data_IF_336810830854
#
_entry.id   IF_336810830854
#
_cell.length_a   1.000
_cell.length_b   1.000
_cell.length_c   1.000
_cell.angle_alpha   90.00
_cell.angle_beta   90.00
_cell.angle_gamma   90.00
#
_symmetry.space_group_name_H-M   'P 1'
#
loop_
_entity.id
_entity.type
_entity.pdbx_description
1 polymer ?
#
# COMPACT_ATOMS: atom_id res chain seq x y z
N UNK A 1 42.82 1.65 -44.20
CA UNK A 1 42.08 0.43 -44.72
C UNK A 1 40.40 0.54 -44.20
N UNK A 2 39.69 1.47 -45.10
CA UNK A 2 39.41 1.76 -46.32
C UNK A 2 38.50 0.77 -46.38
N UNK A 3 37.33 0.76 -47.00
CA UNK A 3 36.91 1.42 -48.18
C UNK A 3 35.24 1.32 -47.88
N UNK A 4 34.24 2.04 -47.20
CA UNK A 4 33.07 2.39 -47.97
C UNK A 4 32.22 1.81 -48.14
N UNK A 5 30.73 2.09 -48.65
CA UNK A 5 28.89 1.14 -48.99
C UNK A 5 29.00 0.87 -49.73
N UNK A 6 27.75 0.49 -49.91
CA UNK A 6 26.58 0.05 -51.34
C UNK A 6 25.25 -0.78 -50.75
N UNK A 7 24.43 -0.35 -50.74
CA UNK A 7 23.45 0.25 -52.24
C UNK A 7 22.25 0.05 -51.52
N UNK A 8 21.14 1.19 -52.05
CA UNK A 8 19.59 0.90 -51.88
C UNK A 8 19.44 0.71 -53.03
N UNK A 9 18.02 -0.36 -53.09
CA UNK A 9 17.32 -0.69 -54.10
C UNK A 9 16.19 -0.56 -53.87
N UNK A 10 15.55 0.85 -55.07
CA UNK A 10 14.83 0.92 -54.87
C UNK A 10 13.91 0.57 -56.44
N UNK A 11 12.81 -0.38 -56.29
CA UNK A 11 11.65 -0.47 -57.36
C UNK A 11 10.73 -1.69 -56.59
N UNK A 12 9.51 -2.01 -56.34
CA UNK A 12 8.49 -1.10 -57.86
C UNK A 12 7.25 -1.66 -57.17
N UNK A 13 6.60 -0.82 -57.18
CA UNK A 13 4.75 -0.93 -56.94
C UNK A 13 4.23 -1.84 -57.61
N UNK A 14 3.84 -3.44 -57.13
CA UNK A 14 3.60 -3.97 -58.02
C UNK A 14 1.82 -4.23 -56.69
N UNK A 15 0.32 -3.93 -57.79
CA UNK A 15 -0.83 -3.50 -56.85
C UNK A 15 -1.73 -4.99 -57.63
N UNK A 16 -1.61 -5.63 -55.97
CA UNK A 16 -2.53 -6.80 -56.32
C UNK A 16 -3.91 -6.89 -55.14
N UNK A 17 -4.31 -6.47 -55.73
CA UNK A 17 -6.02 -6.52 -54.45
C UNK A 17 -6.20 -8.15 -54.48
N UNK A 18 -6.18 -8.15 -53.35
CA UNK A 18 -7.00 -9.32 -52.70
C UNK A 18 -8.00 -9.30 -51.70
N UNK A 19 -9.15 -8.67 -51.93
CA UNK A 19 -9.96 -8.63 -51.27
C UNK A 19 -10.59 -10.40 -50.46
N UNK A 20 -10.07 -10.26 -49.07
CA UNK A 20 -9.86 -11.01 -47.70
C UNK A 20 -10.82 -10.48 -47.21
N UNK A 21 -12.51 -10.77 -46.95
CA UNK A 21 -13.20 -10.15 -46.33
C UNK A 21 -12.98 -11.39 -44.89
N UNK A 22 -12.55 -10.49 -44.30
CA UNK A 22 -12.17 -10.43 -42.27
C UNK A 22 -13.52 -9.52 -42.13
N UNK A 23 -14.26 -10.67 -41.48
CA UNK A 23 -15.40 -10.41 -40.07
C UNK A 23 -14.37 -9.95 -39.48
N UNK A 24 -14.77 -8.40 -39.00
CA UNK A 24 -14.58 -7.62 -38.07
C UNK A 24 -15.04 -8.04 -36.77
N UNK A 25 -14.21 -9.08 -36.00
CA UNK A 25 -14.77 -9.69 -34.31
C UNK A 25 -14.37 -8.44 -33.56
N UNK A 26 -15.02 -7.42 -33.28
CA UNK A 26 -15.13 -6.31 -32.32
C UNK A 26 -14.32 -6.73 -31.10
N UNK A 27 -13.21 -7.28 -31.18
CA UNK A 27 -12.75 -7.95 -29.37
C UNK A 27 -12.87 -6.97 -28.51
N UNK A 28 -14.34 -6.69 -27.68
CA UNK A 28 -14.15 -5.66 -27.04
C UNK A 28 -12.74 -5.60 -26.07
N UNK A 29 -11.87 -5.17 -25.98
CA UNK A 29 -10.60 -4.73 -25.60
C UNK A 29 -11.26 -3.66 -24.57
N UNK A 30 -12.23 -4.27 -23.90
CA UNK A 30 -11.96 -2.99 -22.52
C UNK A 30 -10.37 -3.44 -21.87
N UNK A 31 -9.66 -2.93 -22.58
CA UNK A 31 -8.57 -2.88 -21.29
C UNK A 31 -8.19 -2.44 -20.11
N UNK A 32 -8.29 -3.62 -19.32
CA UNK A 32 -9.08 -4.35 -17.93
C UNK A 32 -8.30 -3.45 -16.83
N UNK A 33 -8.86 -1.45 -16.58
CA UNK A 33 -7.93 -0.91 -15.77
C UNK A 33 -7.45 -1.70 -14.70
N UNK A 34 -6.15 -1.69 -14.54
CA UNK A 34 -5.25 -2.28 -13.51
C UNK A 34 -5.54 -1.86 -12.25
N UNK A 35 -6.49 -2.53 -11.69
CA UNK A 35 -7.01 -2.87 -10.08
C UNK A 35 -6.26 -3.15 -9.48
N UNK A 36 -5.99 -2.57 -8.52
CA UNK A 36 -5.00 -2.79 -7.04
C UNK A 36 -5.77 -3.37 -6.28
N UNK A 37 -5.17 -4.32 -5.50
CA UNK A 37 -5.64 -4.83 -4.24
C UNK A 37 -5.10 -4.32 -2.97
N UNK A 38 -5.72 -3.88 -2.13
CA UNK A 38 -5.22 -3.03 -1.25
C UNK A 38 -5.80 -3.65 0.11
N UNK A 39 -4.97 -4.30 1.13
CA UNK A 39 -5.55 -4.41 2.77
C UNK A 39 -5.88 -3.73 3.29
N UNK A 40 -6.84 -3.64 3.49
CA UNK A 40 -7.51 -2.81 4.80
C UNK A 40 -7.80 -3.16 6.18
N UNK A 41 -7.60 -4.65 6.35
CA UNK A 41 -7.52 -4.87 7.53
C UNK A 41 -7.36 -6.81 7.47
N UNK A 42 -6.40 -7.10 8.18
CA UNK A 42 -6.19 -8.79 8.58
C UNK A 42 -6.84 -8.93 9.66
N UNK A 43 -6.95 -10.52 10.23
CA UNK A 43 -7.36 -11.13 11.38
C UNK A 43 -9.06 -10.84 11.83
N UNK A 44 -9.77 -9.95 10.79
CA UNK A 44 -11.28 -9.97 10.85
C UNK A 44 -12.17 -10.95 11.21
N UNK A 45 -12.44 -10.97 12.08
CA UNK A 45 -13.50 -11.37 12.86
C UNK A 45 -14.86 -11.46 12.45
N UNK A 46 -15.06 -10.01 12.41
CA UNK A 46 -16.58 -9.58 11.88
C UNK A 46 -16.19 -8.15 11.01
N UNK A 47 -17.57 -7.79 10.24
CA UNK A 47 -17.51 -6.76 9.46
C UNK A 47 -18.41 -6.20 9.22
N UNK A 48 -19.05 -4.98 8.83
CA UNK A 48 -20.33 -4.83 8.52
C UNK A 48 -19.88 -3.80 7.14
N UNK A 49 -21.02 -4.63 5.64
CA UNK A 49 -20.81 -3.58 4.40
C UNK A 49 -22.00 -3.49 3.95
N UNK A 50 -21.89 -2.03 4.10
CA UNK A 50 -23.24 -1.16 3.42
C UNK A 50 -22.98 -0.68 1.93
N UNK A 51 -23.99 -0.22 1.30
CA UNK A 51 -24.21 0.56 -0.29
C UNK A 51 -25.17 1.38 -0.31
N UNK A 52 -25.21 2.44 -0.83
CA UNK A 52 -26.74 3.24 -1.20
C UNK A 52 -27.93 2.20 -1.92
N UNK A 53 -27.75 1.33 -3.05
CA UNK A 53 -27.65 0.39 -3.90
C UNK A 53 -28.19 -1.41 -2.71
N UNK A 54 -28.38 -1.87 -3.89
CA UNK A 54 -28.32 -3.51 -3.54
C UNK A 54 -27.11 -3.71 -3.47
N UNK A 55 -26.79 -4.63 -2.58
CA UNK A 55 -25.54 -5.40 -2.64
C UNK A 55 -25.30 -6.74 -3.36
N UNK A 56 -24.04 -7.02 -4.56
CA UNK A 56 -24.12 -8.43 -5.01
C UNK A 56 -22.73 -8.84 -4.50
N UNK A 57 -23.14 -10.34 -3.76
CA UNK A 57 -22.21 -10.92 -3.63
C UNK A 57 -21.91 -12.44 -4.63
N UNK A 58 -20.79 -12.86 -4.54
CA UNK A 58 -20.24 -13.74 -5.73
C UNK A 58 -18.88 -14.58 -4.97
N UNK A 59 -19.07 -15.91 -5.06
CA UNK A 59 -18.18 -16.72 -4.48
C UNK A 59 -17.04 -17.23 -5.27
N UNK A 60 -16.15 -17.86 -4.98
CA UNK A 60 -14.72 -18.37 -6.23
C UNK A 60 -15.28 -19.10 -7.50
N UNK A 61 -16.63 -19.53 -7.25
CA UNK A 61 -17.12 -20.38 -8.65
C UNK A 61 -17.86 -19.00 -9.55
N UNK A 62 -18.06 -17.97 -8.95
CA UNK A 62 -18.88 -16.68 -9.68
C UNK A 62 -20.47 -17.10 -9.63
N UNK A 63 -20.93 -17.64 -8.39
CA UNK A 63 -22.53 -18.05 -7.98
C UNK A 63 -22.55 -16.42 -7.12
N UNK A 64 -23.51 -15.70 -7.89
CA UNK A 64 -23.76 -14.58 -7.25
C UNK A 64 -25.06 -14.79 -6.62
N UNK A 65 -25.11 -13.91 -5.49
CA UNK A 65 -26.53 -12.98 -5.12
C UNK A 65 -26.89 -11.46 -4.36
N UNK A 66 -28.00 -12.04 -4.61
CA UNK A 66 -28.28 -10.14 -4.44
C UNK A 66 -28.47 -10.27 -2.53
N UNK A 67 -27.83 -8.93 -2.30
CA UNK A 67 -27.85 -9.16 -1.11
C UNK A 67 -28.18 -7.42 -0.32
N UNK A 68 -28.97 -7.66 0.69
CA UNK A 68 -29.47 -6.38 1.06
C UNK A 68 -28.50 -5.41 0.80
N UNK A 69 -29.13 -3.36 1.16
CA UNK A 69 -27.71 -2.63 1.07
C UNK A 69 -27.24 -2.79 2.08
N UNK A 70 -27.44 -3.39 3.07
CA UNK A 70 -26.17 -3.52 4.37
C UNK A 70 -26.25 -5.13 4.61
N UNK A 71 -25.03 -5.43 5.05
CA UNK A 71 -25.00 -6.91 5.21
C UNK A 71 -23.41 -7.06 6.12
N UNK A 72 -23.75 -7.73 7.12
CA UNK A 72 -23.03 -8.36 8.40
C UNK A 72 -22.14 -9.61 8.04
N UNK A 73 -20.72 -9.23 8.14
CA UNK A 73 -20.12 -10.71 7.60
C UNK A 73 -19.31 -11.27 8.49
N UNK A 74 -19.79 -12.62 8.99
CA UNK A 74 -18.87 -13.14 10.07
C UNK A 74 -17.84 -14.16 9.29
N UNK A 75 -16.64 -14.17 9.80
CA UNK A 75 -15.70 -15.19 9.68
C UNK A 75 -16.26 -16.77 10.32
N UNK A 76 -16.24 -17.89 9.29
CA UNK A 76 -16.35 -19.05 9.75
C UNK A 76 -15.41 -20.35 10.03
N UNK A 77 -15.45 -21.15 10.48
CA UNK A 77 -14.37 -22.65 10.21
C UNK A 77 -14.09 -22.46 8.85
N UNK A 78 -14.83 -22.59 7.55
CA UNK A 78 -14.80 -23.14 6.73
C UNK A 78 -16.13 -22.42 5.72
N UNK A 79 -16.17 -21.10 5.96
CA UNK A 79 -16.15 -20.05 4.78
C UNK A 79 -16.73 -18.55 5.89
N UNK A 80 -17.89 -18.02 5.67
CA UNK A 80 -18.74 -17.17 6.19
C UNK A 80 -20.27 -17.67 6.60
N UNK A 81 -20.33 -16.22 7.20
CA UNK A 81 -21.91 -16.19 7.35
C UNK A 81 -22.29 -14.89 6.67
N UNK A 82 -23.25 -14.40 6.09
CA UNK A 82 -23.58 -13.25 5.23
C UNK A 82 -25.35 -13.15 5.88
N UNK A 83 -25.31 -12.45 6.52
CA UNK A 83 -26.82 -12.45 7.23
C UNK A 83 -27.28 -13.67 7.84
N UNK A 84 -26.17 -13.68 8.18
CA UNK A 84 -26.79 -15.17 9.36
C UNK A 84 -26.90 -16.19 8.01
N UNK A 85 -26.73 -16.34 7.24
CA UNK A 85 -27.22 -17.16 5.48
C UNK A 85 -25.42 -17.67 5.73
N UNK A 86 -25.04 -19.37 6.08
CA UNK A 86 -23.88 -20.09 5.36
C UNK A 86 -23.19 -20.19 4.38
N UNK A 87 -22.22 -19.75 4.12
CA UNK A 87 -21.57 -19.47 2.55
C UNK A 87 -20.38 -20.52 2.76
N UNK A 88 -20.45 -21.72 2.17
CA UNK A 88 -18.86 -22.50 2.11
C UNK A 88 -18.11 -22.01 1.23
N UNK A 89 -17.41 -21.18 1.43
CA UNK A 89 -16.73 -20.41 0.13
C UNK A 89 -15.46 -19.89 0.63
N UNK A 90 -14.36 -19.77 0.61
CA UNK A 90 -12.74 -19.22 1.22
C UNK A 90 -12.66 -17.69 1.09
N UNK A 91 -13.55 -17.66 -0.17
CA UNK A 91 -13.52 -16.28 -1.01
C UNK A 91 -14.64 -15.50 -1.08
N UNK A 92 -14.87 -14.27 -1.18
CA UNK A 92 -16.43 -13.87 -1.24
C UNK A 92 -15.95 -12.74 -1.60
N UNK A 93 -16.97 -11.92 -3.06
CA UNK A 93 -16.30 -10.87 -3.37
C UNK A 93 -17.94 -9.65 -3.52
N UNK A 94 -18.25 -8.92 -3.09
CA UNK A 94 -18.96 -8.18 -2.67
C UNK A 94 -19.11 -6.39 -3.29
N UNK A 95 -19.49 -6.14 -4.41
CA UNK A 95 -20.08 -4.70 -4.93
C UNK A 95 -21.51 -4.04 -4.68
N UNK A 96 -21.18 -2.68 -4.70
CA UNK A 96 -22.19 -2.00 -4.23
C UNK A 96 -22.39 -0.95 -5.46
N UNK A 97 -22.00 -1.39 -6.68
CA UNK A 97 -22.22 -0.43 -7.99
C UNK A 97 -21.14 0.46 -8.08
N UNK A 98 -21.79 1.51 -8.75
CA UNK A 98 -21.12 2.91 -8.73
C UNK A 98 -20.47 3.45 -7.57
N UNK A 99 -21.69 3.77 -6.65
CA UNK A 99 -21.57 4.67 -5.57
C UNK A 99 -20.36 3.96 -4.67
N UNK A 100 -19.88 2.97 -4.39
CA UNK A 100 -19.29 1.91 -3.84
C UNK A 100 -19.50 1.46 -2.64
N UNK A 101 -18.46 1.21 -1.62
CA UNK A 101 -18.92 0.79 0.06
C UNK A 101 -18.67 1.71 0.76
N UNK A 102 -19.06 1.16 1.77
CA UNK A 102 -18.41 1.58 2.98
C UNK A 102 -18.66 0.74 4.16
N UNK A 103 -17.43 0.06 4.58
CA UNK A 103 -16.95 -0.87 5.49
C UNK A 103 -16.72 -0.49 6.66
N UNK A 104 -17.24 -1.03 7.46
CA UNK A 104 -17.22 -0.96 9.16
C UNK A 104 -16.14 -1.88 9.53
N UNK A 105 -15.23 -1.36 11.08
CA UNK A 105 -15.08 -3.05 11.62
C UNK A 105 -15.46 -2.73 12.53
N UNK A 106 -16.52 -3.56 13.53
CA UNK A 106 -17.20 -2.74 14.83
C UNK A 106 -16.45 -3.63 15.46
N UNK A 107 -16.61 -2.63 16.64
CA UNK A 107 -15.75 -2.87 18.43
C UNK A 107 -16.09 -4.43 18.78
N UNK A 108 -15.06 -4.76 19.43
CA UNK A 108 -15.25 -6.10 20.54
C UNK A 108 -16.32 -5.60 21.16
N UNK A 109 -17.34 -6.05 21.79
CA UNK A 109 -17.81 -5.66 22.83
C UNK A 109 -17.71 -6.04 24.11
N UNK A 110 -17.14 -4.75 24.69
CA UNK A 110 -15.78 -5.48 26.17
C UNK A 110 -16.92 -5.69 27.70
N UNK A 111 -16.51 -6.88 27.81
CA UNK A 111 -16.88 -7.45 29.35
C UNK A 111 -16.55 -6.60 30.45
N UNK A 112 -17.02 -6.40 31.69
CA UNK A 112 -16.84 -5.42 32.34
C UNK A 112 -15.65 -5.59 33.32
N UNK A 113 -14.66 -6.80 33.37
CA UNK A 113 -13.52 -6.72 34.08
C UNK A 113 -12.36 -7.14 33.29
N UNK A 114 -11.58 -5.92 32.94
CA UNK A 114 -9.59 -6.45 32.68
C UNK A 114 -9.32 -7.32 31.79
N UNK A 115 -9.05 -6.49 30.80
CA UNK A 115 -7.59 -6.58 29.88
C UNK A 115 -7.43 -5.51 28.95
N UNK A 116 -6.90 -4.64 28.74
CA UNK A 116 -6.27 -3.66 27.58
C UNK A 116 -5.63 -4.41 26.55
N UNK A 117 -6.22 -5.36 25.58
CA UNK A 117 -4.95 -5.68 24.62
C UNK A 117 -4.87 -5.15 23.50
N UNK A 118 -3.38 -4.50 23.29
CA UNK A 118 -3.12 -3.70 21.98
C UNK A 118 -3.46 -4.32 20.81
N UNK A 119 -4.17 -3.96 20.32
CA UNK A 119 -3.98 -4.04 18.48
C UNK A 119 -5.37 -3.42 17.76
N UNK A 120 -4.94 -2.11 17.01
CA UNK A 120 -5.79 -2.06 15.95
C UNK A 120 -6.74 -0.57 16.35
N UNK A 121 -7.05 0.32 15.81
CA UNK A 121 -7.74 1.55 16.30
C UNK A 121 -9.41 1.17 16.13
N UNK A 122 -10.29 1.43 17.03
CA UNK A 122 -11.58 1.32 16.94
C UNK A 122 -12.36 2.07 16.18
N UNK A 123 -13.31 0.95 15.68
CA UNK A 123 -14.35 1.18 14.90
C UNK A 123 -14.23 1.95 13.53
N UNK A 124 -13.32 1.91 12.98
CA UNK A 124 -13.15 2.25 11.76
C UNK A 124 -13.62 1.92 10.39
N UNK A 125 -14.41 2.82 9.91
CA UNK A 125 -15.06 3.40 8.76
C UNK A 125 -14.31 3.90 7.74
N UNK A 126 -14.20 2.77 6.54
CA UNK A 126 -13.54 3.20 5.02
C UNK A 126 -14.50 3.45 3.85
N UNK A 127 -15.15 4.54 3.30
CA UNK A 127 -15.71 4.23 2.64
C UNK A 127 -14.94 4.07 1.02
N UNK A 128 -14.91 3.56 0.14
CA UNK A 128 -14.31 2.52 -0.71
C UNK A 128 -15.07 2.75 -1.89
N UNK A 129 -14.20 3.19 -2.93
CA UNK A 129 -14.54 2.96 -4.74
C UNK A 129 -14.00 1.28 -4.98
N UNK A 130 -14.32 0.74 -5.89
CA UNK A 130 -14.42 -0.73 -6.49
C UNK A 130 -14.59 -1.48 -5.62
N UNK A 131 -14.25 -2.73 -5.64
CA UNK A 131 -15.04 -4.07 -4.47
C UNK A 131 -14.39 -4.52 -3.41
N UNK A 132 -14.88 -5.23 -2.71
CA UNK A 132 -14.51 -5.87 -1.28
C UNK A 132 -14.30 -7.66 -1.67
N UNK A 133 -13.11 -7.72 -1.42
CA UNK A 133 -13.16 -9.34 -1.75
C UNK A 133 -12.23 -9.50 -0.30
N UNK A 134 -13.08 -10.55 0.31
CA UNK A 134 -12.84 -11.25 1.78
C UNK A 134 -12.10 -12.87 1.36
N UNK A 135 -10.82 -13.14 2.07
CA UNK A 135 -10.08 -13.76 2.27
C UNK A 135 -10.25 -14.78 3.13
N UNK A 136 -10.56 -15.79 3.60
CA UNK A 136 -10.35 -16.93 5.01
C UNK A 136 -8.66 -16.95 5.27
N UNK A 137 -8.34 -15.99 6.19
CA UNK A 137 -7.09 -16.72 6.48
C UNK A 137 -7.00 -17.03 8.26
N UNK A 138 -6.66 -18.30 8.23
CA UNK A 138 -6.55 -18.66 9.33
C UNK A 138 -8.17 -18.61 10.05
N UNK A 139 -8.08 -17.79 11.33
CA UNK A 139 -9.55 -18.01 12.11
C UNK A 139 -10.31 -16.58 11.49
N UNK A 140 -9.48 -15.71 10.87
CA UNK A 140 -10.29 -14.28 10.67
C UNK A 140 -10.21 -14.16 8.93
N UNK A 141 -10.05 -12.77 8.55
CA UNK A 141 -10.78 -12.88 7.37
C UNK A 141 -9.74 -11.53 6.82
N UNK A 142 -9.23 -11.77 5.78
CA UNK A 142 -8.41 -10.75 4.93
C UNK A 142 -9.32 -9.71 4.45
N UNK A 143 -9.69 -8.22 4.71
CA UNK A 143 -10.23 -7.69 3.85
C UNK A 143 -9.86 -6.47 2.76
N UNK A 144 -9.87 -7.18 1.24
CA UNK A 144 -9.02 -6.51 0.16
C UNK A 144 -9.72 -5.48 -0.39
N UNK A 145 -9.72 -4.39 -0.73
CA UNK A 145 -10.78 -3.55 -1.26
C UNK A 145 -10.13 -3.68 -3.17
N UNK A 146 -10.58 -4.06 -3.86
CA UNK A 146 -10.19 -4.15 -5.07
C UNK A 146 -10.71 -2.88 -5.92
N UNK A 147 -9.50 -1.89 -6.69
CA UNK A 147 -9.90 -0.82 -6.83
C UNK A 147 -9.45 -0.01 -8.22
N UNK A 148 -9.42 0.87 -8.86
CA UNK A 148 -8.96 1.64 -9.89
C UNK A 148 -7.76 2.21 -9.44
N UNK A 149 -6.50 1.95 -10.39
CA UNK A 149 -5.45 2.49 -9.99
C UNK A 149 -5.67 4.33 -9.68
N UNK A 150 -6.33 4.97 -10.35
CA UNK A 150 -6.46 6.40 -9.99
C UNK A 150 -7.59 6.74 -9.13
N UNK A 151 -8.41 5.58 -8.61
CA UNK A 151 -9.11 5.50 -7.63
C UNK A 151 -8.86 5.55 -6.12
N UNK A 152 -7.75 4.45 -6.53
CA UNK A 152 -6.61 4.41 -5.84
C UNK A 152 -5.36 6.07 -5.40
N UNK A 153 -5.44 6.14 -5.68
CA UNK A 153 -3.97 7.79 -6.01
C UNK A 153 -5.05 8.45 -5.50
N UNK A 154 -6.14 8.59 -5.96
CA UNK A 154 -6.85 9.33 -4.95
C UNK A 154 -7.54 9.12 -3.26
N UNK A 155 -7.27 8.63 -2.89
CA UNK A 155 -7.64 7.71 -1.75
C UNK A 155 -6.26 7.93 -0.69
N UNK A 156 -4.85 7.85 -1.26
CA UNK A 156 -3.48 8.19 -1.01
C UNK A 156 -2.71 9.36 -0.96
N UNK A 157 -3.37 9.73 -2.01
CA UNK A 157 -3.10 11.54 -1.76
C UNK A 157 -3.35 12.50 -0.52
N UNK A 158 -4.69 12.72 0.10
CA UNK A 158 -5.15 13.25 1.08
C UNK A 158 -4.28 12.58 2.74
N UNK A 159 -3.87 11.50 2.33
CA UNK A 159 -3.51 11.42 3.79
C UNK A 159 -2.44 11.06 3.78
N UNK A 160 -1.54 11.70 2.67
CA UNK A 160 0.10 11.19 2.73
C UNK A 160 0.29 13.00 2.86
N UNK A 161 -0.30 14.13 1.98
CA UNK A 161 -0.01 15.23 1.83
C UNK A 161 -1.36 16.12 2.14
N UNK A 162 -0.95 17.22 2.73
CA UNK A 162 -1.53 18.60 2.88
C UNK A 162 -2.78 19.02 1.58
N UNK A 163 -3.84 19.05 1.44
CA UNK A 163 -4.31 19.68 -0.38
C UNK A 163 -4.20 21.03 0.38
N UNK A 164 -3.56 21.96 0.96
CA UNK A 164 -3.42 22.96 1.18
C UNK A 164 -2.15 23.33 0.48
N UNK A 165 -0.90 22.37 0.20
CA UNK A 165 0.37 22.71 -0.10
C UNK A 165 -0.04 22.82 -1.93
N UNK A 166 1.34 22.97 -2.23
CA UNK A 166 1.65 23.70 -3.52
C UNK A 166 0.98 22.73 -4.82
N UNK A 167 0.40 23.07 -5.59
CA UNK A 167 -0.72 22.22 -6.57
C UNK A 167 0.40 21.11 -7.17
N UNK A 168 1.90 21.78 -7.63
CA UNK A 168 2.82 20.54 -8.06
C UNK A 168 3.56 19.49 -6.89
N UNK A 169 3.22 20.15 -5.45
CA UNK A 169 3.73 18.81 -4.65
C UNK A 169 2.13 17.75 -4.67
N UNK A 170 1.17 18.16 -4.84
CA UNK A 170 0.36 17.51 -4.90
C UNK A 170 0.23 16.18 -5.94
N UNK A 171 0.61 16.69 -7.23
CA UNK A 171 1.07 16.13 -8.55
C UNK A 171 2.50 15.84 -8.53
N UNK A 172 3.20 15.57 -8.06
CA UNK A 172 4.43 14.92 -7.73
C UNK A 172 3.87 13.91 -6.57
N UNK A 173 3.08 13.57 -5.52
CA UNK A 173 2.78 13.27 -4.87
C UNK A 173 1.83 11.95 -5.23
N UNK A 174 1.22 12.08 -6.51
CA UNK A 174 0.09 11.77 -7.12
C UNK A 174 0.95 10.67 -8.38
N UNK A 175 1.65 10.94 -8.89
CA UNK A 175 2.64 10.36 -9.29
C UNK A 175 3.63 9.34 -8.55
N UNK A 176 4.40 9.94 -7.81
CA UNK A 176 5.03 8.94 -7.19
C UNK A 176 4.22 7.82 -6.17
N UNK A 177 2.67 8.21 -5.91
CA UNK A 177 1.99 6.98 -5.36
C UNK A 177 1.55 6.27 -6.36
N UNK A 178 1.16 6.48 -7.79
CA UNK A 178 0.82 5.86 -8.91
C UNK A 178 1.98 4.76 -9.07
N UNK A 179 3.04 5.11 -8.99
CA UNK A 179 4.31 4.50 -9.49
C UNK A 179 4.68 3.41 -8.44
N UNK A 180 4.66 3.90 -7.11
CA UNK A 180 4.70 2.56 -5.94
C UNK A 180 4.20 1.63 -6.02
N UNK A 181 2.19 1.35 -6.39
CA UNK A 181 2.40 1.03 -6.43
C UNK A 181 2.00 -0.39 -7.56
N UNK A 182 2.48 0.17 -8.78
CA UNK A 182 2.42 -0.37 -9.91
C UNK A 182 3.58 -1.44 -9.34
N UNK A 183 4.80 -0.51 -8.89
CA UNK A 183 5.90 -1.31 -8.48
C UNK A 183 5.49 -2.47 -7.89
N UNK A 184 4.98 -2.40 -6.33
CA UNK A 184 4.53 -3.26 -5.40
C UNK A 184 3.76 -4.41 -6.03
N UNK A 185 2.67 -4.21 -6.79
CA UNK A 185 1.69 -5.17 -7.72
C UNK A 185 2.63 -5.93 -8.58
N UNK A 186 4.01 -5.53 -9.13
CA UNK A 186 4.78 -6.29 -10.14
C UNK A 186 5.49 -7.44 -8.99
N UNK A 187 5.66 -7.47 -7.82
CA UNK A 187 6.06 -8.05 -6.81
C UNK A 187 4.90 -8.39 -5.88
N UNK A 188 4.10 -8.57 -5.99
CA UNK A 188 2.94 -9.05 -5.27
C UNK A 188 1.96 -10.50 -5.61
N UNK A 189 2.41 -10.71 -7.11
CA UNK A 189 1.93 -12.28 -7.50
C UNK A 189 1.65 -13.35 -6.97
N UNK A 190 2.30 -13.66 -5.66
CA UNK A 190 1.61 -14.57 -4.98
C UNK A 190 1.43 -13.88 -3.55
N UNK A 191 1.17 -12.87 -3.43
CA UNK A 191 0.28 -12.50 -2.39
C UNK A 191 -1.64 -12.38 -2.37
N UNK A 192 -2.21 -12.73 -1.67
CA UNK A 192 -3.49 -12.08 -1.87
C UNK A 192 -4.26 -10.50 -2.30
N UNK A 193 -2.64 -9.77 -1.50
CA UNK A 193 -3.03 -7.79 -2.15
C UNK A 193 -1.73 -7.31 -2.28
N UNK A 194 -1.66 -6.35 -2.91
CA UNK A 194 -0.59 -5.76 -3.67
C UNK A 194 0.48 -4.81 -2.60
N UNK A 195 -0.61 -4.07 -1.83
CA UNK A 195 -0.03 -3.39 -0.48
C UNK A 195 -1.03 -2.99 0.06
N UNK A 196 -0.34 -2.48 1.80
CA UNK A 196 -1.03 -2.49 2.58
C UNK A 196 -1.79 -0.88 2.96
N UNK A 197 -3.04 -0.59 3.29
CA UNK A 197 -3.51 0.83 3.69
C UNK A 197 -2.78 1.52 4.50
N UNK A 198 -1.63 0.83 5.24
CA UNK A 198 -1.22 1.77 6.66
C UNK A 198 0.88 2.31 5.76
N UNK A 199 1.13 2.72 6.77
CA UNK A 199 2.28 3.02 6.66
C UNK A 199 3.76 2.46 6.40
N UNK A 200 3.00 0.97 6.28
CA UNK A 200 4.02 -0.14 5.81
C UNK A 200 4.20 -0.14 4.17
N UNK A 201 3.08 0.61 3.76
CA UNK A 201 3.41 0.81 2.23
C UNK A 201 2.45 2.44 1.76
N UNK A 202 1.80 2.33 2.02
CA UNK A 202 0.73 3.91 1.95
C UNK A 202 -0.48 3.84 2.93
N UNK A 203 -0.43 4.99 3.11
CA UNK A 203 -1.74 5.80 3.87
C UNK A 203 -2.86 5.45 2.82
N UNK A 204 -3.76 4.92 2.86
CA UNK A 204 -4.87 4.66 2.24
C UNK A 204 -6.11 4.80 2.40
N UNK A 205 -7.22 5.95 2.31
CA UNK A 205 -8.05 5.99 3.54
C UNK A 205 -9.64 5.81 2.57
N UNK A 206 -9.29 5.42 1.42
CA UNK A 206 -10.69 4.98 0.22
C UNK A 206 -10.72 6.93 -0.15
N UNK A 207 -12.24 6.71 0.00
CA UNK A 207 -12.78 8.63 -0.30
C UNK A 207 -12.52 9.42 0.60
N UNK A 208 -11.91 9.19 1.51
CA UNK A 208 -11.53 9.79 2.68
C UNK A 208 -11.25 11.28 2.45
N UNK A 209 -11.46 12.52 2.50
CA UNK A 209 -10.20 13.74 2.72
C UNK A 209 -10.27 14.25 1.45
N UNK A 210 -10.47 13.82 0.18
CA UNK A 210 -10.60 14.11 -1.09
C UNK A 210 -11.51 15.36 -1.62
N UNK A 211 -10.54 16.64 -2.11
CA UNK A 211 -11.23 17.67 -2.39
C UNK A 211 -11.23 17.90 -3.95
N UNK A 212 -11.14 19.12 -4.47
CA UNK A 212 -11.09 19.66 -5.80
C UNK A 212 -9.37 20.12 -6.05
N UNK A 213 -8.78 20.15 -4.94
CA UNK A 213 -7.02 20.49 -5.82
C UNK A 213 -6.71 18.85 -5.78
N UNK A 214 -7.08 17.94 -5.04
CA UNK A 214 -6.51 17.00 -4.85
C UNK A 214 -6.96 15.99 -6.60
N UNK A 215 -8.19 15.85 -6.64
CA UNK A 215 -8.73 15.54 -7.93
C UNK A 215 -8.31 16.36 -8.85
N UNK A 216 -8.13 17.18 -9.30
CA UNK A 216 -7.49 17.78 -9.90
C UNK A 216 -5.66 17.59 -10.31
N UNK A 217 -4.51 17.74 -8.76
CA UNK A 217 -3.55 16.80 -9.39
C UNK A 217 -3.57 15.56 -9.98
N UNK A 218 -4.48 14.81 -9.17
CA UNK A 218 -4.26 13.23 -9.69
C UNK A 218 -4.53 13.22 -11.39
N UNK A 219 -6.11 14.14 -11.91
CA UNK A 219 -6.48 13.68 -13.22
C UNK A 219 -5.13 14.33 -14.36
N UNK A 220 -4.78 15.60 -13.94
CA UNK A 220 -3.45 16.24 -14.45
C UNK A 220 -2.65 15.53 -14.58
N UNK A 221 -1.98 14.62 -13.87
CA UNK A 221 -1.14 13.28 -13.70
C UNK A 221 -1.61 12.21 -14.08
N UNK A 222 -2.72 12.16 -14.97
CA UNK A 222 -3.60 10.40 -15.08
C UNK A 222 -2.63 9.82 -15.79
N UNK A 223 -2.52 8.63 -15.32
CA UNK A 223 -1.38 7.63 -16.02
C UNK A 223 0.18 8.26 -16.24
N UNK A 224 0.90 8.84 -15.47
CA UNK A 224 2.06 9.94 -15.34
C UNK A 224 2.74 8.45 -14.28
N UNK A 225 3.74 7.90 -15.01
CA UNK A 225 4.74 7.26 -13.99
C UNK A 225 6.50 7.45 -13.70
N UNK A 226 7.59 7.08 -12.88
CA UNK A 226 8.29 7.79 -12.88
C UNK A 226 8.63 6.24 -13.10
N UNK A 227 9.78 5.63 -14.08
CA UNK A 227 10.49 4.67 -14.51
C UNK A 227 11.80 4.67 -14.36
N UNK A 228 12.38 3.58 -14.49
CA UNK A 228 14.01 3.28 -14.29
C UNK A 228 14.13 1.93 -15.31
N UNK A 229 15.19 2.11 -16.39
CA UNK A 229 15.01 0.59 -17.64
C UNK A 229 13.85 0.03 -17.80
N UNK A 230 12.77 1.25 -18.14
CA UNK A 230 11.13 1.02 -18.64
C UNK A 230 10.62 0.46 -17.99
N UNK A 231 11.07 0.16 -16.46
CA UNK A 231 9.90 -0.23 -15.44
C UNK A 231 9.69 0.54 -14.16
N UNK A 232 8.39 0.84 -13.84
CA UNK A 232 8.29 1.39 -12.47
C UNK A 232 9.31 1.46 -11.26
N UNK A 233 9.98 2.59 -11.14
CA UNK A 233 10.79 2.51 -9.98
C UNK A 233 9.88 2.36 -8.44
N UNK A 234 11.09 1.93 -7.46
CA UNK A 234 10.40 2.02 -6.15
C UNK A 234 10.50 3.47 -5.54
N UNK A 235 8.96 3.88 -5.84
CA UNK A 235 9.09 5.17 -5.15
C UNK A 235 8.49 5.57 -4.47
N UNK A 236 10.01 5.50 -3.36
CA UNK A 236 10.35 5.71 -1.84
C UNK A 236 10.00 7.07 -1.33
N UNK A 237 8.74 7.46 -0.58
CA UNK A 237 8.59 8.93 -0.18
C UNK A 237 8.76 8.91 1.36
N UNK A 238 8.71 10.34 2.23
CA UNK A 238 9.00 10.15 3.53
C UNK A 238 8.84 11.44 3.44
N UNK A 239 8.29 12.11 5.08
CA UNK A 239 7.46 13.25 5.61
C UNK A 239 8.55 14.63 5.51
N UNK A 240 9.93 14.00 6.04
CA UNK A 240 10.87 15.42 6.04
C UNK A 240 12.18 14.08 6.27
N UNK A 241 13.14 14.66 5.85
CA UNK A 241 14.23 14.24 5.39
C UNK A 241 15.41 14.47 6.79
N UNK A 242 15.34 15.92 7.00
CA UNK A 242 16.18 16.40 8.31
C UNK A 242 17.81 16.45 7.25
N UNK A 243 17.58 17.34 6.21
CA UNK A 243 18.89 17.64 5.70
C UNK A 243 19.36 16.70 4.25
N UNK A 244 19.71 15.54 4.31
CA UNK A 244 19.93 14.51 3.26
C UNK A 244 18.85 13.55 3.19
N UNK A 245 18.67 13.13 1.92
CA UNK A 245 17.52 11.92 1.81
C UNK A 245 18.86 10.70 1.90
N UNK A 246 18.25 9.35 1.87
CA UNK A 246 19.21 8.40 2.76
C UNK A 246 19.36 7.66 1.08
N UNK A 247 20.39 6.50 1.32
CA UNK A 247 20.71 5.81 0.31
C UNK A 247 20.08 4.43 0.38
N UNK A 248 18.98 3.69 -0.66
CA UNK A 248 18.78 2.69 -0.17
C UNK A 248 18.96 1.91 0.31
N UNK A 249 20.46 1.84 0.29
CA UNK A 249 21.49 0.71 0.76
C UNK A 249 21.22 0.37 2.03
N UNK A 250 21.38 1.90 3.05
CA UNK A 250 21.49 1.65 4.06
C UNK A 250 19.84 1.63 4.99
N UNK A 251 18.82 1.77 4.36
CA UNK A 251 17.78 1.46 4.67
C UNK A 251 16.71 -0.11 4.37
N UNK A 252 17.12 -0.75 3.03
CA UNK A 252 16.51 -1.76 2.88
C UNK A 252 17.53 -2.61 2.08
N UNK A 253 18.87 -2.10 2.52
CA UNK A 253 19.81 -3.17 2.11
C UNK A 253 19.96 -3.55 0.53
N UNK A 254 19.02 -2.64 -0.11
CA UNK A 254 19.20 -2.80 -1.36
C UNK A 254 19.94 -2.00 -2.25
N UNK A 255 20.52 -2.06 -3.32
CA UNK A 255 21.30 -0.70 -4.29
C UNK A 255 20.00 -0.61 -5.29
N UNK A 256 19.77 0.63 -5.50
CA UNK A 256 18.90 1.02 -6.43
C UNK A 256 19.61 2.22 -7.34
N UNK A 257 20.13 2.51 -8.18
CA UNK A 257 20.72 3.35 -9.06
C UNK A 257 19.82 4.84 -9.13
N UNK A 258 18.42 4.84 -8.87
CA UNK A 258 17.93 6.10 -8.60
C UNK A 258 17.25 6.59 -7.13
N UNK A 259 18.09 5.90 -6.32
CA UNK A 259 17.77 6.24 -4.77
C UNK A 259 19.05 6.24 -4.19
N UNK A 260 19.50 7.11 -4.38
CA UNK A 260 20.84 8.03 -3.80
C UNK A 260 20.28 9.14 -3.07
N UNK A 261 21.33 9.18 -2.12
CA UNK A 261 21.04 10.45 -0.80
C UNK A 261 20.95 11.98 -1.61
N UNK A 262 20.31 12.85 -1.48
CA UNK A 262 20.98 13.86 -1.83
C UNK A 262 20.23 14.81 -0.99
N UNK A 263 20.40 16.43 -1.62
CA UNK A 263 20.44 17.21 -0.79
C UNK A 263 19.35 17.68 -0.28
N UNK A 264 18.74 17.91 0.72
CA UNK A 264 16.80 18.43 0.86
C UNK A 264 17.08 20.00 1.49
N UNK A 265 17.72 20.93 1.43
CA UNK A 265 17.51 22.26 2.08
C UNK A 265 16.05 22.77 2.59
N UNK A 266 15.42 22.31 2.19
CA UNK A 266 14.06 22.96 2.42
C UNK A 266 13.49 22.21 3.60
N UNK A 267 14.14 21.36 4.61
CA UNK A 267 13.28 20.65 5.38
C UNK A 267 13.48 20.75 7.00
N UNK A 268 14.16 22.61 7.15
CA UNK A 268 14.45 23.31 7.95
C UNK A 268 13.02 23.60 8.81
N UNK A 269 12.10 24.38 7.77
CA UNK A 269 10.81 25.01 8.61
C UNK A 269 9.78 23.92 9.28
N UNK A 270 10.48 22.47 8.64
CA UNK A 270 9.35 21.45 8.37
C UNK A 270 8.85 21.58 10.05
N UNK A 271 7.41 21.15 10.96
CA UNK A 271 7.03 21.01 12.48
C UNK A 271 7.52 19.50 12.59
N UNK A 272 8.22 18.89 11.60
CA UNK A 272 8.77 17.41 12.01
C UNK A 272 10.45 17.08 11.98
N UNK A 273 11.32 18.44 11.46
CA UNK A 273 12.73 18.70 11.53
C UNK A 273 13.08 18.29 12.86
N UNK A 274 12.76 18.37 13.98
CA UNK A 274 13.01 18.02 15.54
C UNK A 274 12.18 17.78 16.30
N UNK A 275 11.91 16.41 16.95
CA UNK A 275 10.73 16.12 17.62
C UNK A 275 12.10 15.35 18.75
N UNK A 276 11.14 14.90 19.89
CA UNK A 276 11.80 13.83 21.57
C UNK A 276 10.45 13.13 21.45
N UNK A 277 10.68 11.63 21.36
CA UNK A 277 9.68 10.96 21.97
C UNK A 277 10.65 10.41 23.62
N UNK A 278 9.87 9.37 24.70
CA UNK A 278 10.56 9.15 25.85
C UNK A 278 9.59 7.72 25.78
N UNK A 279 10.30 6.85 26.20
CA UNK A 279 9.95 5.23 26.12
C UNK A 279 10.64 4.56 27.53
N UNK A 280 10.06 3.22 28.49
CA UNK A 280 11.05 2.54 29.10
C UNK A 280 11.62 2.10 28.79
N UNK A 281 12.71 1.89 29.21
CA UNK A 281 13.71 0.45 29.02
C UNK A 281 13.30 -0.85 28.96
N UNK A 282 12.18 -1.27 29.85
CA UNK A 282 11.62 -2.32 29.97
C UNK A 282 10.53 -2.66 28.36
N UNK A 283 9.90 -1.70 27.94
CA UNK A 283 8.95 -1.25 26.78
C UNK A 283 9.95 -1.64 25.70
N UNK A 284 11.37 -1.32 25.56
CA UNK A 284 11.87 -1.70 24.51
C UNK A 284 12.89 -2.90 24.23
N UNK A 285 13.11 -3.45 25.52
CA UNK A 285 13.57 -4.61 25.69
C UNK A 285 12.15 -5.33 25.33
N UNK A 286 10.67 -5.29 25.70
CA UNK A 286 9.58 -6.37 25.10
C UNK A 286 9.33 -5.89 23.41
N UNK A 287 9.58 -4.97 23.14
CA UNK A 287 9.59 -5.20 21.76
C UNK A 287 10.55 -5.59 20.84
N UNK A 288 12.08 -5.42 21.20
CA UNK A 288 13.44 -6.20 20.66
C UNK A 288 12.72 -7.47 20.85
N UNK A 289 12.85 -8.09 21.99
CA UNK A 289 12.43 -9.32 22.10
C UNK A 289 11.21 -9.94 20.89
N UNK A 290 10.10 -9.39 20.94
CA UNK A 290 9.06 -9.50 19.87
C UNK A 290 9.45 -9.51 18.40
N UNK A 291 10.65 -8.50 18.44
CA UNK A 291 11.07 -8.45 16.76
C UNK A 291 12.01 -9.62 16.57
N UNK A 292 12.13 -10.58 17.48
CA UNK A 292 13.17 -11.85 17.55
C UNK A 292 14.50 -11.70 17.64
N UNK A 293 14.89 -10.41 18.20
CA UNK A 293 16.29 -10.62 18.89
C UNK A 293 16.22 -11.27 20.08
N UNK A 294 17.19 -11.84 20.68
CA UNK A 294 17.57 -11.96 21.61
C UNK A 294 18.50 -11.15 23.07
N UNK A 295 17.51 -10.27 23.93
CA UNK A 295 18.18 -9.39 24.35
C UNK A 295 17.60 -9.27 25.93
N UNK A 296 18.55 -9.03 27.09
CA UNK A 296 18.73 -9.30 28.02
C UNK A 296 18.36 -8.07 28.81
N UNK A 297 18.08 -7.43 30.05
CA UNK A 297 18.52 -6.33 30.95
C UNK A 297 19.25 -5.51 30.27
N UNK A 298 18.90 -4.04 29.58
CA UNK A 298 19.70 -3.18 28.75
C UNK A 298 20.77 -2.64 29.38
N UNK A 299 21.74 -2.25 29.48
CA UNK A 299 22.79 -1.45 30.15
C UNK A 299 23.15 -0.39 29.45
N UNK A 300 23.44 -0.27 28.74
CA UNK A 300 23.83 1.00 27.55
C UNK A 300 23.34 1.08 25.93
N UNK A 301 23.14 1.99 25.36
CA UNK A 301 23.16 1.88 24.06
C UNK A 301 24.38 3.05 23.48
N UNK A 302 24.56 2.55 22.20
CA UNK A 302 26.08 3.24 21.97
C UNK A 302 26.03 3.37 20.16
N UNK A 303 25.95 4.34 19.73
CA UNK A 303 25.90 4.59 18.42
C UNK A 303 27.23 4.07 17.77
N UNK A 304 27.70 3.67 16.76
CA UNK A 304 28.86 2.78 16.08
C UNK A 304 29.26 3.36 15.25
N UNK A 305 28.19 3.68 14.35
CA UNK A 305 28.51 4.59 12.60
C UNK A 305 26.92 5.09 12.22
N UNK A 306 27.57 5.64 11.75
CA UNK A 306 26.21 7.10 10.82
C UNK A 306 26.39 6.94 9.37
N UNK A 307 25.19 6.92 8.84
CA UNK A 307 25.35 7.18 7.19
C UNK A 307 26.05 8.75 7.19
N UNK A 308 25.79 8.59 5.46
CA UNK A 308 26.33 9.88 5.30
C UNK A 308 25.44 10.91 5.52
N UNK A 309 23.93 11.13 5.75
CA UNK A 309 23.12 11.79 6.08
C UNK A 309 22.79 11.75 7.58
N UNK A 310 23.78 11.28 8.53
CA UNK A 310 24.03 11.53 9.69
C UNK A 310 23.19 10.58 10.81
N UNK A 311 22.21 9.55 10.01
CA UNK A 311 21.51 8.60 10.97
C UNK A 311 22.35 6.85 11.20
N UNK A 312 22.16 6.74 12.36
CA UNK A 312 22.54 5.79 13.33
C UNK A 312 22.33 4.61 11.79
N UNK A 313 23.32 3.79 11.71
CA UNK A 313 24.16 3.37 10.87
C UNK A 313 23.92 1.94 11.65
N UNK A 314 24.39 1.58 12.49
CA UNK A 314 25.22 0.57 13.35
C UNK A 314 24.55 0.73 14.54
N UNK A 315 24.18 0.50 15.81
CA UNK A 315 23.80 0.65 17.50
C UNK A 315 24.11 -0.43 18.01
N UNK A 316 25.36 -0.20 19.22
CA UNK A 316 25.43 -1.25 19.84
C UNK A 316 24.57 -0.97 21.45
N UNK A 317 23.78 -2.12 21.63
CA UNK A 317 23.69 -2.96 23.00
C UNK A 317 23.90 -3.55 23.67
N UNK A 318 24.71 -2.95 24.63
CA UNK A 318 24.91 -4.16 25.68
C UNK A 318 23.65 -4.39 26.96
N UNK A 319 23.82 -5.68 27.27
CA UNK A 319 22.94 -6.25 27.96
C UNK A 319 23.51 -7.62 28.71
N UNK A 320 22.52 -7.72 29.78
CA UNK A 320 23.41 -8.85 30.77
C UNK A 320 22.89 -9.91 29.89
N UNK A 321 22.96 -10.58 28.35
CA UNK A 321 23.06 -11.85 27.84
C UNK A 321 24.10 -10.78 27.04
N UNK A 322 25.15 -10.62 27.20
CA UNK A 322 26.29 -9.64 25.97
C UNK A 322 25.84 -8.46 25.48
N UNK A 323 26.10 -8.72 23.89
CA UNK A 323 26.29 -7.59 22.96
C UNK A 323 25.61 -7.59 21.93
N UNK A 324 24.38 -6.78 21.23
CA UNK A 324 23.72 -7.19 20.43
C UNK A 324 23.73 -5.86 19.62
N UNK A 325 24.03 -6.19 17.97
CA UNK A 325 24.25 -5.21 17.12
C UNK A 325 23.03 -5.12 16.08
N UNK A 326 22.30 -3.63 16.27
CA UNK A 326 21.15 -3.39 15.50
C UNK A 326 21.39 -2.42 14.46
N UNK A 327 20.72 -2.24 13.26
CA UNK A 327 20.40 -0.99 12.67
C UNK A 327 19.98 -0.09 12.88
N UNK A 328 19.83 1.55 12.95
CA UNK A 328 19.16 2.59 13.34
C UNK A 328 17.41 2.02 12.83
N UNK A 329 17.35 1.44 11.83
CA UNK A 329 15.95 1.23 11.40
C UNK A 329 15.37 0.27 12.92
N UNK A 330 15.89 -1.30 13.06
CA UNK A 330 15.50 -1.73 13.88
C UNK A 330 15.23 -1.48 15.13
N UNK A 331 16.39 -0.16 15.91
CA UNK A 331 15.53 0.61 16.84
C UNK A 331 14.33 0.68 16.62
N UNK A 332 14.37 2.36 15.68
CA UNK A 332 13.03 2.89 15.09
C UNK A 332 11.87 2.17 15.02
N UNK A 333 12.14 0.98 14.82
CA UNK A 333 10.77 0.24 14.57
C UNK A 333 10.14 -0.65 16.28
N UNK A 334 11.35 -0.46 17.01
CA UNK A 334 11.03 -1.15 18.55
C UNK A 334 10.51 0.27 18.98
N UNK A 335 10.89 0.87 19.35
CA UNK A 335 10.71 2.01 19.75
C UNK A 335 9.15 3.16 19.52
N UNK A 336 8.74 2.95 18.30
CA UNK A 336 7.25 3.20 17.70
C UNK A 336 7.94 4.28 16.90
#
# INVERSE_FOLDING_TARGET
MDHSPMKKLRSGVCLTLVMGAWLLGLSSGVEAAESIRVLLAAEVLRLDIRSDGPLWATDVNGRGQTLRASVQVLAADKGFFVNSVRMQTDQLTIHGGEQGLTVTFPRPSRKPNGAAVSSGDSGTEFSVSGLIHLVRRGKGILVINRVDVEEYVKGVVPAEVSSTWHPEMLKAQAVAARTYVLYQQMLSATRDYDVASTVQDQVYRGKQGIDAGILRAVEDTRGLVVTYDGAPIYAAFSSTAAGLTEDAMNVWSKDYPYLKGVECPFDLMSPFYQWKSSFTVDTLEQNLRQQGFSVGTIATMTPLSFSRGGRIAKLRVLHSGGELVLRGEELRKAVG
#
